data_IF_492031913749
#
_entry.id   IF_492031913749
#
_cell.length_a   1.000
_cell.length_b   1.000
_cell.length_c   1.000
_cell.angle_alpha   90.00
_cell.angle_beta   90.00
_cell.angle_gamma   90.00
#
_symmetry.space_group_name_H-M   'P 1'
#
loop_
_entity.id
_entity.type
_entity.pdbx_description
1 polymer ?
#
# COMPACT_ATOMS: atom_id res chain seq x y z
N UNK A 1 0.27 -15.86 -46.81
CA UNK A 1 0.52 -16.04 -45.32
C UNK A 1 0.60 -15.08 -44.62
N UNK A 2 -0.48 -14.95 -43.32
CA UNK A 2 -0.44 -13.95 -42.27
C UNK A 2 -0.01 -13.75 -41.03
N UNK A 3 1.42 -12.85 -41.37
CA UNK A 3 2.78 -12.54 -40.53
C UNK A 3 1.48 -12.25 -39.27
N UNK A 4 0.99 -12.73 -38.05
CA UNK A 4 0.70 -12.53 -37.10
C UNK A 4 1.48 -11.52 -35.93
N UNK A 5 1.58 -9.85 -35.90
CA UNK A 5 2.31 -8.78 -35.52
C UNK A 5 3.11 -9.04 -34.05
N UNK A 6 2.92 -10.47 -33.43
CA UNK A 6 3.45 -10.59 -32.14
C UNK A 6 3.85 -12.16 -32.32
N UNK A 7 5.45 -12.58 -32.51
CA UNK A 7 6.13 -13.81 -32.21
C UNK A 7 5.88 -14.60 -30.82
N UNK A 8 5.12 -13.82 -30.13
CA UNK A 8 5.20 -15.02 -28.62
C UNK A 8 6.23 -14.55 -27.44
N UNK A 9 6.85 -13.55 -28.27
CA UNK A 9 8.54 -13.64 -27.30
C UNK A 9 8.19 -12.45 -26.07
N UNK A 10 8.09 -13.49 -24.95
CA UNK A 10 7.88 -12.22 -23.58
C UNK A 10 9.45 -11.90 -23.63
N UNK A 11 9.67 -10.87 -23.30
CA UNK A 11 10.85 -9.93 -22.98
C UNK A 11 11.66 -11.28 -22.24
N UNK A 12 12.76 -11.20 -22.30
CA UNK A 12 13.27 -12.80 -21.59
C UNK A 12 13.27 -12.13 -20.19
N UNK A 13 13.56 -11.17 -19.88
CA UNK A 13 13.47 -10.17 -18.21
C UNK A 13 11.97 -10.41 -17.95
N UNK A 14 10.91 -10.09 -18.58
CA UNK A 14 9.56 -9.90 -17.61
C UNK A 14 8.64 -11.18 -17.13
N UNK A 15 9.59 -12.64 -18.20
CA UNK A 15 9.32 -13.93 -17.93
C UNK A 15 9.90 -14.53 -16.81
N UNK A 16 11.20 -13.99 -16.60
CA UNK A 16 12.11 -14.33 -15.44
C UNK A 16 11.81 -13.88 -14.33
N UNK A 17 11.39 -12.50 -13.98
CA UNK A 17 10.48 -11.85 -13.11
C UNK A 17 9.48 -12.60 -12.59
N UNK A 18 8.35 -12.59 -13.82
CA UNK A 18 7.00 -13.60 -13.51
C UNK A 18 7.13 -14.80 -13.04
N UNK A 19 8.34 -15.79 -13.77
CA UNK A 19 8.50 -16.81 -13.20
C UNK A 19 9.13 -16.97 -11.83
N UNK A 20 9.97 -15.96 -11.10
CA UNK A 20 10.42 -16.07 -9.81
C UNK A 20 9.48 -15.46 -8.79
N UNK A 21 8.58 -14.60 -8.95
CA UNK A 21 7.30 -14.36 -8.57
C UNK A 21 6.09 -15.29 -8.47
N UNK A 22 6.16 -15.85 -9.18
CA UNK A 22 5.39 -17.35 -9.70
C UNK A 22 5.55 -18.54 -8.75
N UNK A 23 7.11 -18.50 -8.63
CA UNK A 23 7.63 -19.81 -7.49
C UNK A 23 7.34 -18.95 -6.20
N UNK A 24 7.69 -18.00 -5.72
CA UNK A 24 7.82 -17.56 -4.42
C UNK A 24 6.05 -17.44 -3.87
N UNK A 25 5.39 -16.96 -5.05
CA UNK A 25 3.14 -17.43 -5.03
C UNK A 25 2.93 -18.52 -4.51
N UNK A 26 3.34 -19.60 -5.47
CA UNK A 26 2.90 -21.44 -5.27
C UNK A 26 3.73 -21.75 -3.83
N UNK A 27 5.12 -21.55 -3.70
CA UNK A 27 6.13 -22.39 -2.85
C UNK A 27 5.69 -22.04 -1.36
N UNK A 28 5.15 -22.71 -0.43
CA UNK A 28 4.97 -23.10 0.84
C UNK A 28 6.15 -23.24 1.64
N UNK A 29 6.54 -22.32 3.06
CA UNK A 29 8.06 -22.93 3.32
C UNK A 29 7.87 -24.01 4.67
N UNK A 30 6.49 -24.96 4.58
CA UNK A 30 6.10 -25.84 5.22
C UNK A 30 5.32 -26.72 4.63
N UNK A 31 5.29 -27.80 4.41
CA UNK A 31 3.66 -28.89 4.18
C UNK A 31 2.66 -28.27 5.34
N UNK A 32 2.76 -28.21 6.56
CA UNK A 32 1.63 -27.95 7.27
C UNK A 32 1.35 -26.09 7.27
N UNK A 33 2.23 -25.49 6.70
CA UNK A 33 2.17 -23.85 6.42
C UNK A 33 1.24 -24.08 4.86
N UNK A 34 0.23 -23.16 4.91
CA UNK A 34 -0.90 -22.90 3.74
C UNK A 34 -0.58 -21.71 3.50
N UNK A 35 0.67 -21.21 3.76
CA UNK A 35 0.71 -19.62 2.67
C UNK A 35 2.26 -19.73 2.00
N UNK A 36 2.27 -18.91 1.09
CA UNK A 36 3.19 -19.22 0.44
C UNK A 36 4.48 -18.14 0.59
N UNK A 37 5.50 -17.81 0.41
CA UNK A 37 6.62 -17.52 1.10
C UNK A 37 6.28 -16.00 0.32
N UNK A 38 5.83 -15.95 -0.78
CA UNK A 38 5.29 -14.23 -0.91
C UNK A 38 4.51 -13.75 0.32
N UNK A 39 3.44 -14.58 0.29
CA UNK A 39 2.15 -14.28 1.23
C UNK A 39 2.78 -13.80 2.71
N UNK A 40 3.46 -14.89 3.22
CA UNK A 40 4.58 -14.72 4.35
C UNK A 40 5.22 -13.11 4.62
N UNK A 41 5.75 -13.06 3.43
CA UNK A 41 6.14 -12.05 3.45
C UNK A 41 6.04 -10.60 3.00
N UNK A 42 5.18 -10.54 2.61
CA UNK A 42 3.56 -9.30 2.37
C UNK A 42 3.17 -9.50 4.02
N UNK A 43 3.05 -10.18 4.48
CA UNK A 43 2.15 -10.23 5.80
C UNK A 43 3.06 -9.14 6.93
N UNK A 44 4.24 -10.25 6.74
CA UNK A 44 5.72 -9.51 8.00
C UNK A 44 5.79 -7.77 7.54
N UNK A 45 5.72 -7.52 6.10
CA UNK A 45 6.13 -6.53 5.50
C UNK A 45 5.06 -5.13 6.10
N UNK A 46 3.71 -5.92 5.78
CA UNK A 46 2.30 -5.07 6.66
C UNK A 46 2.56 -4.80 8.10
N UNK A 47 3.23 -5.47 8.93
CA UNK A 47 3.09 -5.43 9.68
C UNK A 47 4.09 -4.39 10.36
N UNK A 48 5.62 -4.38 9.51
CA UNK A 48 6.38 -3.59 9.70
C UNK A 48 5.67 -2.18 9.69
N UNK A 49 5.18 -1.98 8.13
CA UNK A 49 4.37 -0.53 7.94
C UNK A 49 3.52 0.02 9.20
N UNK A 50 2.77 -1.04 10.03
CA UNK A 50 1.84 -0.86 10.81
C UNK A 50 2.78 -0.15 12.10
N UNK A 51 3.57 -1.35 12.44
CA UNK A 51 4.53 -1.46 13.60
C UNK A 51 5.46 -0.46 13.79
N UNK A 52 6.25 0.29 12.09
CA UNK A 52 7.04 0.92 12.26
C UNK A 52 6.22 2.94 12.60
N UNK A 53 5.35 2.82 12.03
CA UNK A 53 4.81 4.18 12.09
C UNK A 53 4.05 4.04 13.74
N UNK A 54 4.17 2.83 14.56
CA UNK A 54 3.36 3.04 15.68
C UNK A 54 4.39 3.38 16.67
N UNK A 55 5.94 2.44 16.40
CA UNK A 55 7.40 3.26 16.82
C UNK A 55 7.44 4.62 17.36
N UNK A 56 7.32 5.19 16.00
CA UNK A 56 7.76 6.35 15.61
C UNK A 56 6.72 7.24 16.32
N UNK A 57 5.27 7.04 16.56
CA UNK A 57 4.50 7.77 17.53
C UNK A 57 4.93 7.34 18.57
N UNK A 58 5.56 6.65 19.45
CA UNK A 58 5.68 6.70 20.78
C UNK A 58 4.65 5.79 21.61
N UNK A 59 3.75 4.67 20.37
CA UNK A 59 2.90 4.05 21.49
C UNK A 59 2.67 2.91 20.99
N UNK A 60 3.83 1.86 20.28
CA UNK A 60 3.96 0.78 20.15
C UNK A 60 3.52 -0.29 21.24
N UNK A 61 3.85 0.24 22.63
CA UNK A 61 3.64 -0.74 24.24
C UNK A 61 2.49 -0.58 24.22
N UNK A 62 1.09 0.57 23.95
CA UNK A 62 -0.09 0.19 24.39
C UNK A 62 -0.84 -0.40 23.17
N UNK A 63 -0.74 -1.13 21.99
CA UNK A 63 -1.45 -1.73 21.19
C UNK A 63 -1.89 -2.56 21.17
N UNK A 64 -2.81 -3.00 21.85
CA UNK A 64 -3.57 -4.48 22.02
C UNK A 64 -3.58 -5.88 20.87
N UNK A 65 -3.43 -6.43 21.63
CA UNK A 65 -3.27 -7.76 20.31
C UNK A 65 -4.59 -7.81 19.34
N UNK A 66 -5.46 -7.57 19.51
CA UNK A 66 -6.39 -7.29 18.64
C UNK A 66 -6.72 -6.42 17.62
N UNK A 67 -6.41 -4.94 17.91
CA UNK A 67 -6.00 -3.90 17.29
C UNK A 67 -4.56 -4.38 16.31
N UNK A 68 -3.63 -4.74 16.36
CA UNK A 68 -2.46 -5.48 16.42
C UNK A 68 -3.17 -6.28 14.57
N UNK A 69 -4.13 -6.97 14.95
CA UNK A 69 -4.90 -7.99 13.66
C UNK A 69 -5.60 -7.50 13.23
N UNK A 70 -6.53 -6.45 13.44
CA UNK A 70 -7.83 -5.75 12.93
C UNK A 70 -7.05 -4.81 12.18
N UNK A 71 -5.92 -3.72 12.22
CA UNK A 71 -5.12 -2.96 11.65
C UNK A 71 -4.77 -3.22 10.35
N UNK A 72 -4.12 -4.20 10.38
CA UNK A 72 -3.39 -4.90 9.03
C UNK A 72 -4.70 -5.51 7.93
N UNK A 73 -5.50 -5.78 8.43
CA UNK A 73 -6.52 -6.57 7.58
C UNK A 73 -7.38 -4.97 7.32
N UNK A 74 -7.76 -4.56 7.80
CA UNK A 74 -8.12 -2.78 7.10
C UNK A 74 -7.42 -2.61 6.29
N UNK A 75 -5.90 -2.45 6.39
CA UNK A 75 -4.83 -2.05 5.18
C UNK A 75 -4.95 -2.74 4.42
N UNK A 76 -5.27 -4.34 4.12
CA UNK A 76 -4.88 -4.90 3.26
C UNK A 76 -6.49 -5.10 2.31
N UNK A 77 -7.14 -5.16 3.31
CA UNK A 77 -8.31 -5.75 2.99
C UNK A 77 -9.53 -4.61 2.53
N UNK A 78 -9.19 -3.25 2.68
CA UNK A 78 -10.55 -2.26 3.03
C UNK A 78 -10.92 -1.56 1.72
N UNK A 79 -9.45 -1.80 0.97
CA UNK A 79 -9.61 -1.17 -0.39
C UNK A 79 -10.57 -2.58 -1.86
N UNK A 80 -10.48 -3.80 -1.48
CA UNK A 80 -10.79 -4.71 -1.75
C UNK A 80 -12.59 -4.79 -1.17
N UNK A 81 -12.60 -4.20 -0.25
CA UNK A 81 -14.07 -4.94 0.54
C UNK A 81 -15.30 -3.72 -0.42
N UNK A 82 -14.73 -2.26 -0.24
CA UNK A 82 -15.29 -1.18 -0.38
C UNK A 82 -15.45 -1.33 -1.94
N UNK A 83 -14.18 -1.90 -2.97
CA UNK A 83 -14.95 -1.82 -4.38
C UNK A 83 -15.82 -3.08 -4.40
N UNK A 84 -15.78 -4.53 -3.80
CA UNK A 84 -16.61 -5.51 -3.61
C UNK A 84 -18.19 -4.64 -3.58
N UNK A 85 -18.23 -4.14 -2.51
CA UNK A 85 -19.79 -3.60 -2.38
C UNK A 85 -20.35 -2.69 -3.34
N UNK A 86 -19.27 -1.39 -3.95
CA UNK A 86 -19.76 -0.80 -4.66
C UNK A 86 -19.67 -1.53 -6.44
N UNK A 87 -19.45 -2.57 -6.23
CA UNK A 87 -19.86 -3.44 -7.68
C UNK A 87 -21.24 -4.89 -7.40
N UNK A 88 -21.61 -4.90 -6.10
CA UNK A 88 -22.62 -5.14 -5.80
C UNK A 88 -21.95 -6.91 -5.53
N UNK A 89 -20.62 -7.43 -5.74
CA UNK A 89 -20.21 -8.65 -4.99
C UNK A 89 -19.66 -8.30 -3.83
N UNK A 90 -19.89 -9.82 -3.62
CA UNK A 90 -19.08 -10.50 -2.00
C UNK A 90 -17.69 -10.09 -2.04
N UNK A 91 -17.02 -9.65 -0.61
CA UNK A 91 -15.96 -9.60 -0.35
C UNK A 91 -15.20 -10.97 -0.77
N UNK A 92 -13.89 -11.09 -1.15
CA UNK A 92 -13.55 -12.45 -0.76
C UNK A 92 -13.05 -13.04 0.68
N UNK A 93 -12.44 -12.18 1.67
CA UNK A 93 -12.80 -12.67 2.50
C UNK A 93 -13.72 -13.19 3.04
N UNK A 94 -15.20 -12.71 2.99
CA UNK A 94 -16.37 -13.59 3.52
C UNK A 94 -16.54 -15.14 2.82
N UNK A 95 -16.11 -15.01 2.12
CA UNK A 95 -15.70 -16.45 1.07
C UNK A 95 -14.85 -17.66 1.57
N UNK A 96 -13.62 -16.91 1.84
CA UNK A 96 -12.44 -17.62 2.25
C UNK A 96 -11.94 -17.26 3.39
N UNK A 97 -11.50 -17.74 4.43
CA UNK A 97 -11.05 -17.62 5.22
C UNK A 97 -9.35 -16.87 5.29
N UNK A 98 -8.75 -17.74 4.15
CA UNK A 98 -7.69 -17.71 4.19
C UNK A 98 -7.06 -16.14 4.18
N UNK A 99 -7.41 -14.29 3.55
CA UNK A 99 -7.50 -13.96 3.62
C UNK A 99 -7.28 -12.83 5.04
N UNK A 100 -8.07 -13.34 5.63
CA UNK A 100 -8.35 -13.04 6.97
C UNK A 100 -7.23 -13.41 8.33
N UNK A 101 -6.62 -15.11 7.98
CA UNK A 101 -5.88 -15.77 8.86
C UNK A 101 -4.42 -14.86 7.98
N UNK A 102 -4.20 -14.79 6.38
CA UNK A 102 -3.21 -14.48 6.31
C UNK A 102 -2.34 -13.07 6.55
N UNK A 103 -3.46 -11.88 6.95
CA UNK A 103 -3.60 -10.42 7.17
C UNK A 103 -3.92 -10.12 8.45
N UNK A 104 -4.40 -10.72 9.44
CA UNK A 104 -4.64 -10.76 10.72
C UNK A 104 -3.75 -11.53 11.99
N UNK A 105 -3.73 -12.70 11.58
CA UNK A 105 -2.77 -13.68 12.13
C UNK A 105 -1.48 -13.52 11.78
N UNK A 106 -0.86 -13.78 10.70
CA UNK A 106 0.38 -13.84 10.25
C UNK A 106 0.65 -12.20 10.55
N UNK A 107 0.55 -11.04 10.47
CA UNK A 107 1.23 -9.85 11.47
C UNK A 107 1.35 -10.11 12.76
N UNK A 108 0.38 -10.33 13.08
CA UNK A 108 0.18 -10.50 14.45
C UNK A 108 1.62 -11.62 15.20
N UNK A 109 2.05 -12.60 14.66
CA UNK A 109 2.31 -13.38 14.84
C UNK A 109 4.18 -13.05 14.34
N UNK A 110 4.13 -12.15 13.55
CA UNK A 110 5.43 -11.91 13.03
C UNK A 110 6.02 -10.70 13.93
N UNK A 111 5.00 -10.02 14.40
CA UNK A 111 4.82 -9.02 15.55
C UNK A 111 5.49 -9.53 16.75
N UNK A 112 5.34 -10.95 17.54
CA UNK A 112 5.38 -11.32 18.65
C UNK A 112 6.57 -11.82 18.53
N UNK A 113 6.86 -12.44 17.64
CA UNK A 113 7.99 -13.53 17.11
C UNK A 113 9.22 -12.96 17.47
N UNK A 114 9.14 -11.39 16.95
CA UNK A 114 10.20 -10.87 17.27
C UNK A 114 10.65 -10.35 15.94
N UNK A 115 10.66 -11.15 14.67
CA UNK A 115 10.43 -10.93 13.28
C UNK A 115 10.41 -9.29 12.73
N UNK A 116 9.22 -9.16 13.19
CA UNK A 116 8.96 -7.18 12.61
C UNK A 116 10.29 -6.20 13.25
N UNK A 117 11.03 -6.68 14.61
CA UNK A 117 11.98 -5.63 15.08
C UNK A 117 13.39 -6.04 14.13
N UNK A 118 13.78 -6.96 13.55
CA UNK A 118 14.51 -7.66 13.62
C UNK A 118 14.13 -7.36 11.44
N UNK A 119 13.30 -6.98 10.83
CA UNK A 119 13.80 -6.63 9.61
C UNK A 119 13.60 -5.08 9.89
N UNK A 120 12.88 -4.22 10.83
CA UNK A 120 12.79 -3.07 11.50
C UNK A 120 14.55 -2.90 11.34
N UNK A 121 15.17 -3.55 12.15
CA UNK A 121 16.62 -3.30 12.15
C UNK A 121 17.83 -3.43 10.87
N UNK A 122 17.10 -3.96 10.01
CA UNK A 122 17.85 -4.01 8.93
C UNK A 122 18.68 -2.47 8.10
N UNK A 123 19.92 -2.55 7.88
CA UNK A 123 20.51 -0.98 7.13
C UNK A 123 18.75 -0.50 6.13
N UNK A 124 18.37 0.75 6.34
CA UNK A 124 17.75 1.58 6.02
C UNK A 124 17.80 1.05 4.08
N UNK A 125 18.52 1.30 3.38
CA UNK A 125 18.55 0.88 1.97
C UNK A 125 18.09 -0.27 1.75
N UNK A 126 18.56 -1.42 2.26
CA UNK A 126 18.35 -2.90 2.24
C UNK A 126 16.80 -2.98 2.54
N UNK A 127 16.49 -2.16 3.56
CA UNK A 127 15.01 -2.58 4.02
C UNK A 127 14.24 -1.88 3.36
N UNK A 128 14.21 -0.70 3.23
CA UNK A 128 13.52 0.25 1.66
C UNK A 128 13.21 -0.59 0.76
N UNK A 129 14.17 -0.75 0.30
CA UNK A 129 14.38 -1.22 -1.34
C UNK A 129 13.43 -2.70 -1.51
N UNK A 130 13.94 -3.74 -0.70
CA UNK A 130 12.56 -5.02 -0.48
C UNK A 130 11.39 -4.50 0.05
N UNK A 131 11.08 -3.42 0.96
CA UNK A 131 9.45 -2.85 1.20
C UNK A 131 8.99 -2.75 -0.03
N UNK A 132 9.33 -1.52 -1.06
CA UNK A 132 9.32 -1.30 -2.48
C UNK A 132 8.94 -2.46 -3.05
N UNK A 133 10.24 -3.58 -3.39
CA UNK A 133 9.65 -4.50 -4.35
C UNK A 133 8.41 -5.28 -3.84
N UNK A 134 8.26 -5.98 -2.29
CA UNK A 134 7.42 -6.38 -1.72
C UNK A 134 6.24 -5.89 -2.26
N UNK A 135 5.77 -4.42 -1.73
CA UNK A 135 4.71 -4.02 -2.17
C UNK A 135 4.39 -3.46 -3.73
N UNK A 136 5.61 -3.23 -4.69
CA UNK A 136 4.85 -3.24 -5.71
C UNK A 136 4.24 -4.91 -6.47
N UNK A 137 4.56 -5.49 -5.99
CA UNK A 137 4.30 -6.85 -6.34
C UNK A 137 2.82 -7.66 -5.93
N UNK A 138 2.99 -7.07 -4.63
CA UNK A 138 2.31 -7.63 -3.58
C UNK A 138 0.16 -7.05 -4.19
N UNK A 139 0.57 -4.93 -4.23
CA UNK A 139 -0.44 -4.51 -4.36
C UNK A 139 -1.24 -4.58 -5.74
N UNK A 140 -0.33 -4.83 -6.97
CA UNK A 140 -0.64 -4.87 -8.41
C UNK A 140 -1.74 -5.84 -8.19
N UNK A 141 -2.44 -6.73 -7.67
CA UNK A 141 -3.28 -7.58 -7.31
C UNK A 141 -4.78 -7.24 -7.04
N UNK A 142 -4.41 -6.06 -6.38
CA UNK A 142 -5.74 -4.95 -5.78
C UNK A 142 -6.16 -4.28 -7.01
N UNK A 143 -4.71 -3.74 -7.40
CA UNK A 143 -5.40 -2.19 -8.59
C UNK A 143 -5.57 -3.52 -10.23
N UNK A 144 -4.98 -4.19 -10.78
CA UNK A 144 -5.45 -5.07 -11.68
C UNK A 144 -6.59 -5.66 -11.83
N UNK A 145 -6.63 -7.58 -10.79
CA UNK A 145 -7.07 -7.98 -10.78
C UNK A 145 -8.85 -7.48 -9.54
N UNK A 146 -8.55 -6.91 -8.72
CA UNK A 146 -9.66 -6.43 -7.93
C UNK A 146 -9.73 -5.12 -8.52
N UNK A 147 -9.23 -4.64 -9.70
CA UNK A 147 -9.94 -3.44 -9.65
C UNK A 147 -10.31 -3.57 -11.36
N UNK A 148 -9.08 -3.48 -12.41
CA UNK A 148 -9.73 -3.49 -13.46
C UNK A 148 -10.05 -4.66 -14.20
N UNK A 149 -9.59 -5.68 -13.50
CA UNK A 149 -10.49 -7.32 -14.04
C UNK A 149 -11.80 -7.59 -13.43
N UNK A 150 -11.85 -7.51 -12.35
CA UNK A 150 -13.43 -6.82 -11.67
C UNK A 150 -14.44 -6.50 -12.33
N UNK A 151 -13.84 -5.12 -12.74
CA UNK A 151 -14.77 -4.32 -13.43
C UNK A 151 -15.07 -5.07 -15.11
N UNK A 152 -14.34 -5.72 -15.69
CA UNK A 152 -14.46 -6.13 -16.92
C UNK A 152 -15.34 -7.35 -17.08
N UNK A 153 -14.88 -8.03 -15.98
CA UNK A 153 -16.13 -9.07 -15.88
C UNK A 153 -17.68 -8.62 -15.24
N UNK A 154 -17.58 -8.02 -14.85
CA UNK A 154 -19.07 -7.43 -14.50
C UNK A 154 -20.38 -7.71 -15.47
N UNK A 155 -21.29 -8.25 -14.75
CA UNK A 155 -22.65 -8.45 -15.76
C UNK A 155 -23.16 -7.41 -16.20
N UNK A 156 -23.51 -6.45 -15.55
CA UNK A 156 -24.09 -5.05 -15.95
C UNK A 156 -22.31 -4.79 -16.92
N UNK A 157 -23.37 -4.37 -19.07
CA UNK A 157 -22.59 -3.97 -19.58
C UNK A 157 -22.29 -2.19 -19.39
N UNK A 158 -23.02 -1.57 -19.01
CA UNK A 158 -22.44 -0.48 -19.02
C UNK A 158 -21.61 -0.48 -17.68
N UNK A 159 -21.50 -1.11 -17.05
CA UNK A 159 -20.22 -0.72 -15.70
C UNK A 159 -18.61 -1.67 -16.73
N UNK A 160 -18.80 -2.95 -17.08
CA UNK A 160 -17.74 -3.53 -17.68
C UNK A 160 -17.00 -2.85 -18.57
N UNK A 161 -17.81 -1.64 -19.68
CA UNK A 161 -17.25 -1.01 -21.08
C UNK A 161 -17.10 0.82 -20.10
N UNK A 162 -17.21 0.82 -18.88
CA UNK A 162 -16.58 2.24 -18.07
C UNK A 162 -14.98 2.56 -18.30
N UNK A 163 -15.21 3.18 -18.56
CA UNK A 163 -13.39 3.35 -18.12
C UNK A 163 -13.07 4.21 -17.00
N UNK A 164 -14.15 5.07 -16.31
CA UNK A 164 -14.44 5.74 -15.06
C UNK A 164 -14.49 4.48 -14.33
N UNK A 165 -14.81 3.25 -14.17
CA UNK A 165 -15.68 2.40 -13.50
C UNK A 165 -13.98 1.65 -12.96
N UNK A 166 -13.44 1.42 -14.50
CA UNK A 166 -11.71 0.40 -14.00
C UNK A 166 -10.81 1.51 -13.40
N UNK A 167 -10.92 2.66 -13.00
CA UNK A 167 -9.84 3.52 -12.47
C UNK A 167 -10.07 3.94 -11.60
N UNK A 168 -11.65 3.81 -10.94
CA UNK A 168 -11.78 4.24 -9.38
C UNK A 168 -12.03 2.96 -8.93
N UNK A 169 -12.21 1.82 -9.31
CA UNK A 169 -12.30 0.67 -8.48
C UNK A 169 -10.64 0.48 -8.79
N UNK A 170 -9.64 0.30 -9.29
CA UNK A 170 -8.42 0.19 -9.31
C UNK A 170 -7.93 1.52 -8.45
N UNK A 171 -8.61 2.04 -8.06
CA UNK A 171 -8.14 3.41 -6.95
C UNK A 171 -8.26 2.67 -5.50
N UNK A 172 -9.53 2.70 -5.49
CA UNK A 172 -10.28 2.17 -3.96
C UNK A 172 -9.55 0.43 -3.95
N UNK A 173 -9.38 -0.38 -4.97
CA UNK A 173 -9.28 -1.53 -4.60
C UNK A 173 -7.70 -1.38 -3.70
N UNK A 174 -6.50 -0.74 -4.83
CA UNK A 174 -5.10 -0.62 -4.49
C UNK A 174 -4.87 0.27 -3.38
N UNK A 175 -5.43 1.47 -3.20
CA UNK A 175 -5.29 2.31 -2.18
C UNK A 175 -6.63 2.92 -1.06
N UNK A 176 -7.46 1.83 -1.02
CA UNK A 176 -8.61 2.59 -0.21
C UNK A 176 -8.25 2.38 1.26
N UNK A 177 -7.40 0.86 1.85
CA UNK A 177 -7.11 0.85 3.04
C UNK A 177 -6.20 1.31 3.75
N UNK A 178 -5.10 2.20 2.91
CA UNK A 178 -4.03 3.37 3.07
C UNK A 178 -4.58 4.42 3.68
N UNK A 179 -6.32 4.69 2.90
CA UNK A 179 -6.88 5.94 3.44
C UNK A 179 -7.93 5.45 4.88
N UNK A 180 -8.28 4.23 4.73
CA UNK A 180 -9.37 3.95 5.76
C UNK A 180 -8.14 4.24 7.15
N UNK A 181 -6.91 3.49 6.97
CA UNK A 181 -6.38 3.36 8.23
C UNK A 181 -6.29 4.75 9.00
N UNK A 182 -5.52 5.66 8.28
CA UNK A 182 -5.86 7.12 9.15
C UNK A 182 -6.78 8.06 9.30
N UNK A 183 -7.72 7.52 8.12
CA UNK A 183 -9.47 8.04 8.66
C UNK A 183 -10.28 7.92 10.03
N UNK A 184 -9.58 6.65 9.97
CA UNK A 184 -10.17 5.83 11.57
C UNK A 184 -9.31 6.34 12.57
N UNK A 185 -8.25 6.97 12.66
CA UNK A 185 -6.88 6.79 13.31
C UNK A 185 -6.26 5.61 13.94
N UNK A 186 -6.56 4.47 13.04
CA UNK A 186 -5.82 3.11 13.37
C UNK A 186 -4.44 3.06 14.13
N UNK A 187 -3.52 3.82 13.23
CA UNK A 187 -2.23 3.33 14.18
C UNK A 187 -1.95 3.91 15.53
N UNK A 188 -3.02 4.43 16.41
CA UNK A 188 -2.71 4.79 17.51
C UNK A 188 -3.53 3.90 18.16
N UNK A 189 -3.26 3.87 19.73
CA UNK A 189 -4.03 2.98 20.77
C UNK A 189 -5.76 3.88 20.79
N UNK A 190 -6.14 4.93 20.20
CA UNK A 190 -6.95 5.45 20.09
C UNK A 190 -7.29 5.28 18.87
N UNK A 191 -9.22 4.98 18.55
CA UNK A 191 -9.43 5.39 17.25
C UNK A 191 -10.67 6.33 17.28
N UNK A 192 -10.82 6.67 16.19
CA UNK A 192 -11.91 7.86 15.92
C UNK A 192 -11.78 8.49 14.74
N UNK A 193 -12.90 9.65 14.73
CA UNK A 193 -12.93 10.38 13.65
C UNK A 193 -12.13 11.90 14.05
N UNK A 194 -11.62 11.78 15.13
CA UNK A 194 -11.38 13.14 15.85
C UNK A 194 -10.34 14.27 15.49
N UNK A 195 -9.77 13.82 13.92
CA UNK A 195 -8.66 14.52 12.95
C UNK A 195 -8.82 14.21 12.04
N UNK A 196 -8.69 15.72 11.34
CA UNK A 196 -8.98 15.21 9.41
C UNK A 196 -7.68 14.63 9.38
N UNK A 197 -7.81 13.72 7.94
CA UNK A 197 -6.62 12.73 7.44
C UNK A 197 -6.07 13.66 7.11
N UNK A 198 -4.31 12.94 7.53
CA UNK A 198 -3.10 13.61 7.02
C UNK A 198 -3.45 13.82 4.96
N UNK A 199 -4.22 12.79 4.50
CA UNK A 199 -4.41 13.02 3.05
C UNK A 199 -4.93 13.88 2.73
N UNK A 200 -6.26 14.90 3.27
CA UNK A 200 -6.41 15.47 2.99
C UNK A 200 -6.41 16.91 2.88
N UNK A 201 -5.25 17.31 4.23
CA UNK A 201 -4.33 18.33 4.31
C UNK A 201 -3.29 18.74 3.47
N UNK A 202 -2.68 17.34 2.92
CA UNK A 202 -1.06 16.84 2.76
C UNK A 202 -1.22 16.80 1.34
N UNK A 203 -2.40 16.17 0.92
CA UNK A 203 -2.95 15.46 -0.54
C UNK A 203 -2.72 13.74 -0.52
N UNK A 204 -2.87 13.24 -1.22
CA UNK A 204 -2.84 11.60 -1.62
C UNK A 204 -1.29 11.43 -1.49
N UNK A 205 -1.25 10.33 -0.94
CA UNK A 205 0.39 9.69 -1.01
C UNK A 205 0.39 9.21 -2.21
N UNK A 206 1.59 8.84 -2.55
CA UNK A 206 2.09 8.17 -3.59
C UNK A 206 1.35 6.54 -3.30
N UNK A 207 1.29 6.18 -2.31
CA UNK A 207 0.68 4.67 -2.12
C UNK A 207 -1.09 4.59 -2.69
N UNK A 208 -1.79 5.84 -2.49
CA UNK A 208 -2.74 6.01 -3.28
C UNK A 208 -3.11 6.53 -4.55
N UNK A 209 -2.67 7.68 -4.95
CA UNK A 209 -3.17 7.84 -6.30
C UNK A 209 -2.10 6.59 -7.61
N UNK A 210 -1.03 5.87 -7.19
CA UNK A 210 -0.37 5.41 -7.67
C UNK A 210 -1.39 4.16 -8.36
N UNK A 211 -2.69 3.83 -7.18
CA UNK A 211 -3.02 2.70 -7.71
C UNK A 211 -4.17 2.87 -9.26
N UNK A 212 -4.72 4.24 -8.75
CA UNK A 212 -5.15 5.08 -10.37
C UNK A 212 -4.94 4.86 -11.28
N UNK A 213 -3.06 5.73 -11.20
CA UNK A 213 -2.24 5.31 -12.67
C UNK A 213 -1.70 4.30 -13.00
N UNK A 214 -1.51 3.04 -12.24
CA UNK A 214 -1.37 1.73 -12.50
C UNK A 214 -2.88 1.03 -12.94
N UNK A 215 -3.66 1.43 -12.57
CA UNK A 215 -5.07 1.11 -13.39
C UNK A 215 -4.53 1.57 -14.71
N UNK A 216 -5.05 2.49 -14.61
CA UNK A 216 -4.85 2.80 -16.22
C UNK A 216 -3.72 2.44 -16.76
N UNK A 217 -2.40 2.11 -16.66
CA UNK A 217 -1.90 1.69 -17.40
C UNK A 217 -1.37 0.28 -17.51
N UNK A 218 -2.16 -0.24 -16.67
CA UNK A 218 -2.47 -1.66 -16.98
C UNK A 218 -3.54 -1.73 -18.16
N UNK A 219 -4.80 -1.13 -18.05
CA UNK A 219 -5.88 -0.65 -18.66
C UNK A 219 -5.61 -0.98 -20.19
N UNK A 220 -4.27 0.12 -20.45
CA UNK A 220 -3.40 0.56 -21.41
C UNK A 220 -2.87 -0.97 -22.24
N UNK A 221 -2.18 -1.15 -21.20
CA UNK A 221 -1.23 -2.65 -22.34
C UNK A 221 -2.02 -3.80 -22.24
N UNK A 222 -3.58 -3.88 -21.87
CA UNK A 222 -4.19 -5.31 -22.24
C UNK A 222 -5.20 -4.61 -23.46
N UNK A 223 -4.98 -3.30 -23.77
CA UNK A 223 -5.53 -3.10 -25.14
C UNK A 223 -6.94 -2.46 -25.11
N UNK A 224 -7.22 -1.72 -24.14
CA UNK A 224 -8.54 -1.06 -24.00
C UNK A 224 -8.73 0.14 -25.11
N UNK A 225 -9.80 -0.14 -25.50
CA UNK A 225 -10.12 1.02 -26.45
C UNK A 225 -9.92 2.71 -26.37
N UNK A 226 -10.55 3.15 -25.06
CA UNK A 226 -10.23 4.31 -24.59
C UNK A 226 -9.36 4.76 -24.01
N UNK A 227 -8.18 3.59 -23.11
CA UNK A 227 -6.92 4.05 -22.85
C UNK A 227 -5.91 3.95 -23.87
N UNK A 228 -5.92 3.52 -24.84
CA UNK A 228 -5.18 3.42 -25.81
C UNK A 228 -5.30 5.09 -26.71
N UNK A 229 -5.94 5.81 -26.90
CA UNK A 229 -5.94 7.34 -27.05
C UNK A 229 -5.39 8.03 -26.85
N UNK A 230 -4.74 8.08 -25.75
CA UNK A 230 -3.50 8.89 -24.90
C UNK A 230 -2.35 8.01 -25.48
N UNK A 231 -1.95 7.24 -25.64
CA UNK A 231 -0.37 7.02 -26.46
C UNK A 231 -0.62 7.39 -27.56
N UNK A 232 -1.30 7.23 -28.16
CA UNK A 232 -1.95 7.33 -29.72
C UNK A 232 -1.98 8.85 -29.84
N UNK A 233 -2.30 9.63 -29.17
CA UNK A 233 -2.08 10.83 -29.19
C UNK A 233 -0.62 11.80 -29.32
N UNK A 234 -0.04 11.17 -28.03
CA UNK A 234 1.52 11.40 -27.31
C UNK A 234 2.37 10.67 -28.95
N UNK A 235 2.02 9.69 -29.26
CA UNK A 235 3.05 9.20 -30.17
C UNK A 235 2.59 9.78 -32.17
N UNK A 236 1.56 10.68 -31.62
CA UNK A 236 1.15 11.29 -32.56
C UNK A 236 2.01 12.94 -33.26
N UNK A 237 2.31 13.30 -31.66
CA UNK A 237 2.47 14.96 -30.94
C UNK A 237 4.10 15.04 -30.89
N UNK A 238 4.59 13.72 -30.39
CA UNK A 238 6.24 13.86 -29.87
C UNK A 238 6.73 12.73 -30.81
N UNK A 239 6.86 12.59 -31.72
CA UNK A 239 7.44 11.60 -32.87
C UNK A 239 8.83 10.97 -32.12
N UNK A 240 9.79 12.13 -31.66
CA UNK A 240 10.80 11.93 -30.63
C UNK A 240 10.88 10.63 -29.16
N UNK A 241 9.52 11.10 -28.59
CA UNK A 241 8.96 9.88 -28.20
C UNK A 241 8.66 8.41 -28.44
N UNK A 242 8.48 8.60 -29.62
CA UNK A 242 8.92 7.01 -30.30
C UNK A 242 9.57 6.13 -30.17
N UNK A 243 11.19 6.71 -30.07
CA UNK A 243 12.32 6.28 -30.20
C UNK A 243 12.51 5.91 -28.50
N UNK A 244 12.14 6.29 -27.98
CA UNK A 244 12.05 5.92 -26.21
C UNK A 244 11.41 5.15 -26.09
N UNK A 245 9.83 5.00 -26.57
CA UNK A 245 8.97 3.87 -26.10
C UNK A 245 9.09 2.95 -27.22
N UNK A 246 10.26 1.70 -27.70
CA UNK A 246 10.19 1.21 -28.35
C UNK A 246 9.10 0.00 -27.73
N UNK A 247 8.02 0.27 -28.24
CA UNK A 247 6.27 -0.55 -28.34
C UNK A 247 7.17 -1.58 -29.61
N UNK A 248 6.31 -2.67 -29.75
CA UNK A 248 6.85 -3.76 -30.40
C UNK A 248 6.23 -3.15 -32.01
N UNK A 249 7.43 -2.74 -32.96
CA UNK A 249 7.18 -2.70 -34.26
C UNK A 249 5.70 -2.30 -35.23
N UNK A 250 5.03 -2.98 -35.03
CA UNK A 250 3.51 -3.72 -35.15
C UNK A 250 2.41 -2.71 -34.77
N UNK A 251 3.02 -1.61 -33.24
CA UNK A 251 1.89 -1.14 -32.90
C UNK A 251 1.22 0.41 -33.23
N UNK A 252 1.50 0.55 -34.56
CA UNK A 252 1.79 1.29 -35.31
C UNK A 252 0.17 1.36 -36.69
N UNK A 253 0.41 -0.62 -36.68
CA UNK A 253 -0.13 -0.77 -37.53
C UNK A 253 -1.56 -2.03 -37.16
N UNK A 254 -1.50 -2.18 -35.71
CA UNK A 254 -2.13 -2.74 -35.00
C UNK A 254 -3.90 -2.01 -35.27
N UNK A 255 -4.97 -2.53 -35.56
CA UNK A 255 -6.01 -1.78 -35.02
C UNK A 255 -6.15 -1.55 -33.78
N UNK A 256 -6.95 -0.36 -33.34
CA UNK A 256 -6.71 0.30 -32.50
C UNK A 256 -7.05 -0.27 -30.90
N UNK A 257 -7.44 -1.72 -30.89
CA UNK A 257 -7.51 -2.45 -30.15
C UNK A 257 -6.81 -4.11 -29.90
N UNK A 258 -5.51 -3.96 -30.26
CA UNK A 258 -4.85 -4.87 -30.17
C UNK A 258 -3.97 -5.01 -28.90
N UNK A 259 -4.24 -5.52 -27.99
CA UNK A 259 -3.34 -5.72 -26.62
C UNK A 259 -1.93 -5.49 -26.97
N UNK A 260 -1.13 -4.74 -25.68
CA UNK A 260 0.03 -4.49 -26.04
C UNK A 260 0.89 -5.70 -25.17
N UNK A 261 0.57 -6.08 -24.51
CA UNK A 261 1.06 -6.99 -23.71
C UNK A 261 -0.38 -8.05 -22.75
N UNK A 262 0.20 -9.43 -23.01
CA UNK A 262 -0.87 -10.20 -22.27
C UNK A 262 -1.09 -10.17 -20.93
N UNK A 263 -2.69 -10.18 -20.20
CA UNK A 263 -2.95 -10.04 -18.85
C UNK A 263 -1.58 -10.06 -17.89
N UNK A 264 -0.72 -11.14 -17.98
CA UNK A 264 -0.61 -11.94 -16.86
C UNK A 264 1.16 -10.93 -17.32
N UNK A 265 1.54 -10.81 -18.55
CA UNK A 265 2.84 -9.29 -18.37
C UNK A 265 2.49 -8.28 -17.76
N UNK A 266 0.87 -7.34 -18.50
CA UNK A 266 1.29 -6.73 -17.87
C UNK A 266 1.14 -6.43 -16.43
N UNK A 267 0.68 -7.31 -15.89
CA UNK A 267 0.71 -7.45 -14.61
C UNK A 267 2.22 -7.22 -13.80
N UNK A 268 3.09 -8.11 -14.51
CA UNK A 268 4.07 -7.84 -13.92
C UNK A 268 5.26 -6.63 -14.42
N UNK A 269 4.99 -6.03 -15.42
CA UNK A 269 5.30 -5.14 -15.70
C UNK A 269 4.54 -3.64 -14.95
N UNK A 270 3.31 -3.90 -14.83
CA UNK A 270 3.17 -2.75 -13.93
C UNK A 270 3.21 -2.99 -11.82
N UNK A 271 3.67 -4.21 -11.60
CA UNK A 271 4.22 -4.46 -10.24
C UNK A 271 6.02 -3.96 -10.32
N UNK A 272 6.47 -4.05 -11.57
CA UNK A 272 8.07 -3.43 -11.57
C UNK A 272 7.83 -1.67 -11.27
N UNK A 273 6.83 -1.62 -12.26
CA UNK A 273 6.83 -0.35 -12.26
C UNK A 273 6.03 0.32 -10.96
N UNK A 274 5.52 0.06 -10.13
CA UNK A 274 4.83 0.37 -8.87
C UNK A 274 6.05 0.18 -8.30
N UNK A 275 7.01 -0.87 -7.76
CA UNK A 275 8.11 -0.90 -7.20
C UNK A 275 8.83 0.17 -7.64
N UNK A 276 9.30 0.52 -8.88
CA UNK A 276 10.24 1.94 -9.14
C UNK A 276 9.67 3.07 -8.90
N UNK A 277 8.37 3.20 -8.70
CA UNK A 277 7.77 4.82 -8.25
C UNK A 277 8.31 4.78 -6.76
N UNK A 278 7.79 3.28 -6.06
CA UNK A 278 7.92 3.82 -4.57
C UNK A 278 9.60 3.72 -4.44
N UNK A 279 10.06 3.29 -4.95
CA UNK A 279 11.60 3.49 -5.03
C UNK A 279 11.93 4.60 -5.05
N UNK A 280 12.00 5.78 -6.01
CA UNK A 280 11.95 6.68 -6.10
C UNK A 280 11.48 7.92 -5.48
N UNK A 281 10.71 7.38 -4.77
CA UNK A 281 9.91 8.40 -3.72
C UNK A 281 10.47 8.00 -2.27
N UNK A 282 10.46 7.06 -2.10
CA UNK A 282 11.07 6.59 -0.39
C UNK A 282 13.06 7.25 -0.89
N UNK A 283 13.27 6.90 -1.50
CA UNK A 283 14.86 6.43 -1.34
C UNK A 283 15.29 7.48 -2.29
N UNK A 284 15.32 7.54 -3.51
CA UNK A 284 16.15 8.74 -4.60
C UNK A 284 15.56 10.19 -4.21
N UNK A 285 13.68 10.46 -4.35
CA UNK A 285 13.83 11.59 -3.65
C UNK A 285 13.96 11.96 -2.32
N UNK A 286 14.33 11.43 -1.02
CA UNK A 286 14.89 12.21 0.09
C UNK A 286 16.23 11.99 0.03
N UNK A 287 16.85 11.47 -0.40
CA UNK A 287 18.43 11.24 -0.81
C UNK A 287 18.82 12.77 -1.95
N UNK A 288 18.00 12.78 -2.75
CA UNK A 288 18.05 14.37 -3.61
C UNK A 288 17.96 15.45 -2.79
N UNK A 289 17.01 15.47 -2.18
CA UNK A 289 16.46 16.57 -1.16
C UNK A 289 17.47 16.77 -0.22
N UNK A 290 18.69 17.65 -0.40
CA UNK A 290 19.70 18.07 0.77
C UNK A 290 18.79 18.42 1.71
N UNK A 291 19.61 18.17 2.87
CA UNK A 291 19.63 18.47 4.09
C UNK A 291 19.74 19.91 4.09
N UNK A 292 18.44 20.94 4.33
CA UNK A 292 18.65 22.57 4.85
C UNK A 292 19.39 21.80 6.22
N UNK A 293 20.95 22.95 6.15
CA UNK A 293 21.21 23.00 6.99
C UNK A 293 20.51 23.10 8.47
N UNK A 294 21.25 22.62 9.21
CA UNK A 294 20.92 22.76 10.92
C UNK A 294 20.66 24.24 11.20
N UNK A 295 19.30 24.71 11.29
CA UNK A 295 19.27 26.15 11.66
C UNK A 295 19.48 25.90 13.32
N UNK A 296 20.48 26.60 13.22
CA UNK A 296 21.09 27.26 14.50
C UNK A 296 19.90 26.95 15.95
N UNK A 297 18.94 25.84 16.19
CA UNK A 297 17.83 26.15 16.92
C UNK A 297 17.64 25.25 18.11
N UNK A 298 19.10 24.76 18.71
CA UNK A 298 19.56 24.33 20.37
C UNK A 298 20.01 25.56 20.42
N UNK A 299 18.92 26.22 21.70
CA UNK A 299 19.16 26.43 23.06
C UNK A 299 17.83 27.52 23.07
N UNK A 300 16.77 27.32 23.61
CA UNK A 300 15.44 28.26 23.76
C UNK A 300 14.64 27.01 24.39
N UNK A 301 13.98 25.66 23.96
CA UNK A 301 13.06 24.99 24.51
C UNK A 301 13.47 24.33 26.15
N UNK A 302 14.48 24.45 26.61
CA UNK A 302 15.06 23.57 27.76
C UNK A 302 14.35 24.24 29.00
N UNK A 303 14.51 26.05 28.43
CA UNK A 303 14.19 26.78 29.74
C UNK A 303 13.06 27.05 30.31
N UNK A 304 11.66 26.73 29.81
CA UNK A 304 10.60 26.85 30.03
C UNK A 304 9.97 25.87 30.64
N UNK A 305 10.57 24.30 30.92
CA UNK A 305 10.17 23.65 31.46
C UNK A 305 10.29 23.12 32.89
N UNK A 306 11.80 24.24 33.32
CA UNK A 306 12.39 24.05 34.70
C UNK A 306 11.79 25.16 35.43
N UNK A 307 11.00 25.75 34.94
CA UNK A 307 10.29 26.81 35.83
C UNK A 307 9.11 26.83 36.41
N UNK A 308 8.44 25.42 35.68
CA UNK A 308 7.27 25.17 36.15
C UNK A 308 7.04 24.05 37.53
N UNK A 309 8.30 23.56 37.60
CA UNK A 309 8.49 22.67 38.73
C UNK A 309 9.10 23.64 40.42
N UNK A 310 9.58 25.14 39.87
CA UNK A 310 9.72 25.14 41.59
C UNK A 310 8.22 26.04 41.72
N UNK A 311 6.91 26.09 41.07
CA UNK A 311 6.25 26.94 42.22
C UNK A 311 4.85 25.99 42.07
N UNK A 312 5.48 24.85 42.50
CA UNK A 312 3.75 24.24 43.26
C UNK A 312 4.67 23.89 44.90
N UNK A 313 5.86 24.28 45.07
CA UNK A 313 6.43 23.80 46.80
C UNK A 313 6.40 24.38 47.56
N UNK A 314 5.14 24.93 48.11
CA UNK A 314 4.67 25.41 49.35
C UNK A 314 3.47 24.62 50.10
N UNK A 315 3.37 23.84 50.81
CA UNK A 315 2.84 23.43 51.94
C UNK A 315 2.08 24.55 52.66
N UNK A 316 1.00 24.88 53.89
CA UNK A 316 0.84 24.41 55.16
C UNK A 316 -0.54 23.73 55.57
N UNK A 317 0.46 22.19 56.82
CA UNK A 317 0.00 21.97 57.46
C UNK A 317 -1.41 22.44 58.04
N UNK A 318 -2.05 21.70 58.78
CA UNK A 318 -3.36 22.26 59.51
C UNK A 318 -3.13 20.55 60.24
N UNK A 319 -2.85 20.36 61.53
CA UNK A 319 -3.56 19.56 62.22
C UNK A 319 -4.66 20.25 62.53
N UNK A 320 -6.00 19.00 63.10
CA UNK A 320 -6.63 18.77 64.27
C UNK A 320 -7.19 17.98 63.91
N UNK A 321 -7.17 17.68 65.76
CA UNK A 321 -8.07 16.13 66.68
C UNK A 321 -9.24 16.47 66.43
N UNK A 322 -9.91 15.24 66.22
CA UNK A 322 -11.49 15.77 66.89
C UNK A 322 -12.00 14.38 67.48
N UNK A 323 -12.11 14.52 68.81
CA UNK A 323 -12.57 12.88 69.54
C UNK A 323 -13.57 13.18 70.02
N UNK A 324 -14.43 11.88 69.43
CA UNK A 324 -15.53 10.77 70.37
C UNK A 324 -15.75 11.60 71.33
N UNK A 325 -17.21 12.60 72.02
CA UNK A 325 -17.78 11.75 73.21
C UNK A 325 -19.22 12.03 72.84
N UNK A 326 -19.56 10.85 73.48
CA UNK A 326 -21.24 10.72 73.49
C UNK A 326 -22.17 11.78 74.24
N UNK A 327 -23.56 11.86 74.06
CA UNK A 327 -24.73 11.24 74.80
C UNK A 327 -26.11 12.00 73.95
N UNK A 328 -26.80 10.64 73.36
CA UNK A 328 -28.03 10.67 74.29
C UNK A 328 -28.17 8.89 74.41
#
# INVERSE_FOLDING_TARGET
MSSYPWDGVVTPVLARVGAAHAWLGSTTPHPSIPFSIFAISHATRVACAYRGVARAGGYDKQLGNLQAAIVPLVLVLGGSTISSVLLGNVPGWVISPIPVVTYGLLPLLATKSGLVSIVLSLPYLIRETLFCLIDGFSRIMGMTTLGVDMVLAHSNPAVRTSPWAMVLIAFISGGGGGMLVPLFKMFGPEWGFTATPGFVKEGLPIDVWSAAFIGYVYATLIGLPYFAQFPAFINMHFPAVREFFYGPKGSLTLPASAAILPSSEAKIFCSILLASMLFFTRIIRPALARPSTPSTRKVAATKTLSNNQKANGAAPSSKKSLKEKKTQ
#
